data_IF_197570360048
#
_entry.id   IF_197570360048
#
_cell.length_a   1.000
_cell.length_b   1.000
_cell.length_c   1.000
_cell.angle_alpha   90.00
_cell.angle_beta   90.00
_cell.angle_gamma   90.00
#
_symmetry.space_group_name_H-M   'P 1'
#
loop_
_entity.id
_entity.type
_entity.pdbx_description
1 polymer ?
#
# COMPACT_ATOMS: atom_id res chain seq x y z
N UNK A 1 -7.04 20.87 -48.94
CA UNK A 1 -7.55 20.09 -48.26
C UNK A 1 -7.09 18.96 -47.42
N UNK A 2 -6.48 19.21 -46.13
CA UNK A 2 -5.37 18.17 -45.36
C UNK A 2 -6.49 17.87 -44.19
N UNK A 3 -6.70 16.23 -44.79
CA UNK A 3 -8.21 15.47 -43.52
C UNK A 3 -6.07 15.31 -42.56
N UNK A 4 -6.51 16.10 -41.80
CA UNK A 4 -5.51 15.71 -40.22
C UNK A 4 -6.26 14.82 -39.66
N UNK A 5 -5.64 13.40 -39.60
CA UNK A 5 -6.36 12.07 -39.03
C UNK A 5 -6.44 12.75 -37.52
N UNK A 6 -7.52 12.01 -37.12
CA UNK A 6 -8.47 11.86 -36.25
C UNK A 6 -7.14 11.37 -35.41
N UNK A 7 -6.93 12.73 -34.18
CA UNK A 7 -6.49 12.09 -33.18
C UNK A 7 -7.32 11.15 -32.47
N UNK A 8 -6.78 9.57 -32.25
CA UNK A 8 -7.17 8.76 -31.24
C UNK A 8 -6.65 9.37 -30.06
N UNK A 9 -7.77 10.32 -29.50
CA UNK A 9 -7.38 10.11 -28.19
C UNK A 9 -6.57 8.86 -27.60
N UNK A 10 -5.50 8.91 -27.30
CA UNK A 10 -4.81 7.48 -26.45
C UNK A 10 -5.58 7.97 -25.80
N UNK A 11 -6.38 6.69 -24.75
CA UNK A 11 -7.13 6.21 -24.09
C UNK A 11 -6.38 5.39 -22.99
N UNK A 12 -4.93 5.73 -22.84
CA UNK A 12 -4.45 4.47 -22.50
C UNK A 12 -4.86 4.25 -20.75
N UNK A 13 -5.05 3.32 -20.35
CA UNK A 13 -5.29 2.91 -18.69
C UNK A 13 -6.79 3.31 -18.60
N UNK A 14 -7.46 3.12 -19.68
CA UNK A 14 -8.91 3.63 -19.22
C UNK A 14 -10.14 2.32 -19.61
N UNK A 15 -9.65 1.62 -20.65
CA UNK A 15 -10.00 -0.29 -20.72
C UNK A 15 -8.80 -1.45 -21.04
N UNK A 16 -9.49 -2.21 -21.06
CA UNK A 16 -8.45 -3.50 -21.05
C UNK A 16 -7.94 -3.77 -22.38
N UNK A 17 -8.11 -2.76 -23.56
CA UNK A 17 -7.33 -3.48 -25.07
C UNK A 17 -6.42 -2.04 -25.13
N UNK A 18 -6.68 -1.05 -24.13
CA UNK A 18 -5.38 -0.04 -24.14
C UNK A 18 -4.79 0.04 -22.40
N UNK A 19 -4.23 -0.80 -22.10
CA UNK A 19 -3.38 -0.78 -20.80
C UNK A 19 -2.22 0.38 -20.54
N UNK A 20 -2.30 0.90 -19.21
CA UNK A 20 -0.91 0.99 -19.10
C UNK A 20 0.14 0.55 -18.59
N UNK A 21 1.41 0.75 -18.27
CA UNK A 21 1.93 -0.02 -17.44
C UNK A 21 2.39 0.18 -15.88
N UNK A 22 1.64 1.60 -15.55
CA UNK A 22 1.51 1.80 -13.94
C UNK A 22 0.50 3.03 -14.00
N UNK A 23 -0.18 2.95 -12.54
CA UNK A 23 -1.10 4.45 -11.93
C UNK A 23 0.13 5.28 -12.54
N UNK A 24 1.51 5.23 -12.17
CA UNK A 24 2.26 6.83 -12.19
C UNK A 24 2.64 7.30 -13.79
N UNK A 25 2.13 6.08 -14.58
CA UNK A 25 2.20 6.21 -16.26
C UNK A 25 1.36 6.75 -16.83
N UNK A 26 -0.15 6.49 -16.39
CA UNK A 26 -1.34 7.30 -16.47
C UNK A 26 -1.43 8.78 -16.43
N UNK A 27 -0.91 8.63 -14.64
CA UNK A 27 -0.47 10.30 -14.48
C UNK A 27 0.05 11.11 -15.25
N UNK A 28 1.26 10.82 -15.35
CA UNK A 28 2.13 11.27 -16.24
C UNK A 28 2.61 11.73 -17.54
N UNK A 29 1.87 10.62 -18.29
CA UNK A 29 1.22 11.07 -19.39
C UNK A 29 -0.04 11.97 -19.61
N UNK A 30 -0.71 12.55 -18.95
CA UNK A 30 -2.21 12.94 -19.18
C UNK A 30 -3.26 12.35 -18.87
N UNK A 31 -3.06 11.02 -18.93
CA UNK A 31 -4.53 10.14 -19.08
C UNK A 31 -5.28 9.76 -18.00
N UNK A 32 -4.76 10.91 -16.79
CA UNK A 32 -5.77 10.69 -15.57
C UNK A 32 -6.96 11.48 -15.84
N UNK A 33 -7.72 10.21 -15.33
CA UNK A 33 -9.60 10.70 -15.08
C UNK A 33 -9.80 11.20 -13.20
N UNK A 34 -8.89 11.15 -12.56
CA UNK A 34 -8.91 11.62 -11.37
C UNK A 34 -8.54 10.12 -10.51
N UNK A 35 -8.77 9.90 -9.08
CA UNK A 35 -9.10 8.76 -8.88
C UNK A 35 -10.19 7.70 -8.60
N UNK A 36 -9.79 6.49 -8.48
CA UNK A 36 -10.93 5.33 -9.39
C UNK A 36 -9.95 4.41 -10.01
N UNK A 37 -10.50 3.71 -10.61
CA UNK A 37 -10.13 2.07 -11.29
C UNK A 37 -9.40 2.86 -12.92
N UNK A 38 -8.42 1.99 -13.16
CA UNK A 38 -7.67 1.69 -14.30
C UNK A 38 -7.57 0.58 -14.58
N UNK A 39 -7.27 0.24 -15.97
CA UNK A 39 -5.99 -1.06 -16.69
C UNK A 39 -4.58 -0.91 -16.43
N UNK A 40 -3.94 -1.93 -16.21
CA UNK A 40 -2.62 -1.77 -16.17
C UNK A 40 -2.40 -2.93 -16.59
N UNK A 41 -1.15 -3.12 -17.51
CA UNK A 41 -0.03 -4.72 -17.96
C UNK A 41 1.28 -4.47 -17.61
N UNK A 42 1.81 -4.26 -16.84
CA UNK A 42 3.12 -4.50 -15.92
C UNK A 42 3.95 -5.35 -16.38
N UNK A 43 3.46 -6.45 -17.12
CA UNK A 43 4.54 -7.10 -17.53
C UNK A 43 4.33 -6.87 -18.94
N UNK A 44 3.50 -6.12 -19.87
CA UNK A 44 3.43 -6.07 -21.20
C UNK A 44 2.86 -7.53 -22.03
N UNK A 45 2.46 -7.87 -21.06
CA UNK A 45 2.35 -9.53 -21.28
C UNK A 45 0.81 -9.95 -21.87
N UNK A 46 0.41 -8.80 -22.28
CA UNK A 46 -1.08 -8.78 -23.22
C UNK A 46 -2.47 -8.98 -21.90
N UNK A 47 -2.16 -9.08 -20.76
CA UNK A 47 -2.80 -9.98 -19.75
C UNK A 47 -3.20 -9.04 -18.80
N UNK A 48 -4.15 -7.71 -19.23
CA UNK A 48 -4.22 -6.08 -17.89
C UNK A 48 -4.94 -6.89 -16.61
N UNK A 49 -4.16 -6.09 -15.61
CA UNK A 49 -5.23 -5.98 -14.42
C UNK A 49 -6.16 -4.78 -14.45
N UNK A 50 -7.20 -4.96 -14.28
CA UNK A 50 -8.08 -3.88 -13.59
C UNK A 50 -7.65 -3.43 -11.80
N UNK A 51 -7.30 -2.24 -11.53
CA UNK A 51 -6.60 -1.89 -10.42
C UNK A 51 -7.26 -0.12 -10.20
N UNK A 52 -7.08 -0.16 -8.63
CA UNK A 52 -7.46 1.02 -8.22
C UNK A 52 -6.10 2.22 -8.37
N UNK A 53 -6.38 3.27 -8.64
CA UNK A 53 -5.12 4.26 -8.87
C UNK A 53 -5.75 5.72 -8.22
N UNK A 54 -4.90 5.76 -6.68
CA UNK A 54 -4.83 7.20 -6.58
C UNK A 54 -4.19 8.07 -6.90
N UNK A 55 -5.13 9.28 -7.89
CA UNK A 55 -4.42 10.52 -8.77
C UNK A 55 -4.33 11.52 -8.23
N UNK A 56 -4.74 11.83 -7.31
CA UNK A 56 -4.62 13.38 -6.63
C UNK A 56 -3.68 13.56 -5.33
N UNK A 57 -3.55 12.35 -4.32
CA UNK A 57 -3.01 12.71 -3.11
C UNK A 57 -1.59 12.44 -3.54
N UNK A 58 -0.32 13.39 -2.44
CA UNK A 58 0.88 13.34 -2.74
C UNK A 58 1.93 13.20 -3.69
N UNK A 59 0.85 13.57 -4.68
CA UNK A 59 1.53 13.95 -5.87
C UNK A 59 0.90 12.47 -6.93
N UNK A 60 -0.17 11.64 -6.47
CA UNK A 60 -0.72 11.47 -7.40
C UNK A 60 -0.05 9.90 -8.27
N UNK A 61 -0.32 8.90 -9.13
CA UNK A 61 0.24 8.12 -9.43
C UNK A 61 0.30 6.58 -8.57
N UNK A 62 -0.65 6.91 -7.54
CA UNK A 62 -0.26 5.41 -6.63
C UNK A 62 -1.01 4.35 -6.74
N UNK A 63 -0.22 3.02 -7.19
CA UNK A 63 -1.63 1.90 -7.15
C UNK A 63 -1.56 1.70 -5.76
N UNK A 64 -2.81 0.77 -5.69
CA UNK A 64 -3.10 0.40 -4.27
C UNK A 64 -3.12 -0.92 -4.45
N UNK A 65 -2.23 -1.54 -3.48
CA UNK A 65 -1.98 -2.51 -3.41
C UNK A 65 -2.32 -3.65 -2.33
N UNK A 66 -2.69 -3.62 -1.18
CA UNK A 66 -3.48 -3.57 -0.06
C UNK A 66 -4.73 -3.06 0.30
N UNK A 67 -5.65 -3.83 0.25
CA UNK A 67 -6.99 -2.66 1.07
C UNK A 67 -7.76 -3.45 1.91
N UNK A 68 -8.44 -2.90 2.67
CA UNK A 68 -9.02 -3.81 4.10
C UNK A 68 -9.90 -2.38 4.36
N UNK A 69 -11.25 -2.69 4.26
CA UNK A 69 -11.86 -1.73 4.72
C UNK A 69 -13.03 -2.11 5.46
N UNK A 70 -13.13 -2.32 7.17
CA UNK A 70 -13.86 -2.78 8.01
C UNK A 70 -15.40 -2.59 8.01
N UNK A 71 -16.08 -3.67 8.08
CA UNK A 71 -17.64 -3.50 7.88
C UNK A 71 -18.28 -4.34 8.80
N UNK A 72 -19.52 -4.15 8.98
CA UNK A 72 -20.46 -5.35 9.49
C UNK A 72 -21.69 -5.89 8.70
N UNK A 73 -21.50 -7.07 7.83
CA UNK A 73 -20.64 -7.82 8.59
C UNK A 73 -19.35 -8.00 8.32
N UNK A 74 -18.17 -8.86 8.91
CA UNK A 74 -16.72 -8.51 8.92
C UNK A 74 -16.57 -9.57 7.38
N UNK A 75 -15.40 -8.35 6.67
CA UNK A 75 -14.73 -8.40 5.34
C UNK A 75 -14.22 -9.92 5.17
N UNK A 76 -14.29 -10.75 4.47
CA UNK A 76 -13.45 -11.87 3.87
C UNK A 76 -12.08 -11.04 2.93
N UNK A 77 -10.87 -11.40 3.57
CA UNK A 77 -9.54 -10.88 3.34
C UNK A 77 -8.87 -11.71 2.34
N UNK A 78 -8.54 -11.64 1.56
CA UNK A 78 -7.52 -12.55 0.33
C UNK A 78 -6.41 -11.82 0.54
N UNK A 79 -5.51 -13.24 1.12
CA UNK A 79 -3.92 -12.82 1.59
C UNK A 79 -3.62 -13.16 0.10
N UNK A 80 -2.73 -12.56 -0.75
CA UNK A 80 -2.50 -12.95 -2.16
C UNK A 80 -1.14 -13.19 -2.09
N UNK A 81 -0.91 -14.19 -3.11
CA UNK A 81 0.90 -14.56 -3.31
C UNK A 81 1.07 -14.18 -4.49
N UNK A 82 0.85 -13.59 -5.55
CA UNK A 82 1.14 -13.36 -6.92
C UNK A 82 0.30 -11.57 -6.51
N UNK A 83 0.81 -10.87 -7.57
CA UNK A 83 0.69 -9.45 -7.79
C UNK A 83 -0.49 -9.11 -8.61
N UNK A 84 -1.02 -10.14 -9.43
CA UNK A 84 -2.31 -10.38 -9.70
C UNK A 84 -3.26 -10.79 -9.27
N UNK A 85 -2.96 -10.86 -8.09
CA UNK A 85 -4.74 -10.65 -7.17
C UNK A 85 -4.72 -9.09 -6.95
N UNK A 86 -3.97 -8.14 -7.23
CA UNK A 86 -4.30 -7.02 -7.27
C UNK A 86 -5.75 -6.54 -7.97
N UNK A 87 -6.88 -5.64 -7.22
CA UNK A 87 -8.13 -5.08 -7.78
C UNK A 87 -9.65 -6.25 -6.94
N UNK A 88 -8.72 -6.83 -5.97
CA UNK A 88 -9.91 -7.38 -5.09
C UNK A 88 -10.37 -6.50 -4.33
N UNK A 89 -11.74 -6.08 -4.00
CA UNK A 89 -12.23 -5.60 -2.92
C UNK A 89 -11.68 -5.57 -1.25
N UNK A 90 -11.17 -6.61 -0.58
CA UNK A 90 -10.26 -6.71 0.09
C UNK A 90 -9.63 -7.97 0.40
N UNK A 91 -8.09 -7.20 0.20
CA UNK A 91 -6.95 -8.11 -0.08
C UNK A 91 -5.40 -7.53 0.49
N UNK A 92 -4.66 -8.64 0.79
CA UNK A 92 -3.38 -7.80 1.66
C UNK A 92 -2.15 -8.56 0.44
N UNK A 93 -1.48 -7.98 0.27
CA UNK A 93 -0.08 -8.97 -0.91
C UNK A 93 0.77 -9.47 0.67
N UNK A 94 1.24 -10.43 -0.05
CA UNK A 94 2.70 -11.28 0.82
C UNK A 94 3.77 -10.45 0.16
N UNK A 95 4.66 -11.03 0.78
CA UNK A 95 6.68 -10.57 0.39
C UNK A 95 6.58 -11.26 -1.13
N UNK A 96 6.15 -12.23 -1.45
CA UNK A 96 5.95 -12.87 -2.61
C UNK A 96 5.35 -11.88 -3.52
N UNK A 97 4.38 -11.40 -3.41
CA UNK A 97 3.53 -10.84 -4.28
C UNK A 97 4.31 -9.83 -4.76
N UNK A 98 4.44 -8.81 -3.55
CA UNK A 98 5.23 -7.26 -4.03
C UNK A 98 7.02 -7.50 -4.73
N UNK A 99 7.16 -8.93 -4.74
CA UNK A 99 8.54 -9.35 -5.22
C UNK A 99 8.56 -9.69 -6.23
N UNK A 100 7.31 -10.23 -6.97
CA UNK A 100 6.40 -10.26 -8.29
C UNK A 100 6.60 -9.22 -8.91
N UNK A 101 5.68 -8.04 -8.31
CA UNK A 101 5.37 -7.28 -8.87
C UNK A 101 6.56 -5.76 -8.86
N UNK A 102 7.68 -6.17 -8.03
CA UNK A 102 8.87 -5.07 -8.05
C UNK A 102 9.32 -5.72 -9.42
N UNK A 103 9.53 -6.64 -9.81
CA UNK A 103 10.16 -6.97 -10.90
C UNK A 103 9.55 -6.40 -12.55
N UNK A 104 8.17 -6.01 -12.51
CA UNK A 104 7.47 -5.82 -13.41
C UNK A 104 7.12 -4.09 -13.45
N UNK A 105 7.45 -3.41 -12.11
CA UNK A 105 6.81 -2.01 -11.69
C UNK A 105 7.82 -1.82 -11.29
N UNK A 106 8.70 -0.67 -11.69
CA UNK A 106 10.00 -0.36 -10.65
C UNK A 106 9.83 0.75 -9.55
N UNK A 107 8.73 0.80 -9.54
CA UNK A 107 8.19 1.65 -8.07
C UNK A 107 8.97 1.67 -6.79
N UNK A 108 9.53 2.99 -6.55
CA UNK A 108 10.16 3.67 -5.72
C UNK A 108 9.88 4.07 -4.03
N UNK A 109 8.35 4.35 -4.30
CA UNK A 109 7.66 4.55 -2.79
C UNK A 109 6.97 3.36 -1.99
N UNK A 110 6.66 3.69 -1.23
CA UNK A 110 5.67 3.14 -0.66
C UNK A 110 4.54 4.18 0.44
N UNK A 111 3.47 4.17 0.33
CA UNK A 111 2.20 4.98 1.46
C UNK A 111 1.49 3.98 2.12
N UNK A 112 2.19 3.94 3.32
CA UNK A 112 0.82 3.43 4.43
C UNK A 112 -0.14 4.25 4.75
N UNK A 113 -1.23 3.92 4.78
CA UNK A 113 -2.53 4.44 5.05
C UNK A 113 -3.47 3.73 5.93
N UNK A 114 -2.99 3.66 6.99
CA UNK A 114 -4.15 3.14 7.94
C UNK A 114 -5.08 4.48 9.21
N UNK A 115 -6.85 4.21 9.33
CA UNK A 115 -7.04 5.01 9.66
C UNK A 115 -8.61 4.05 10.55
N UNK A 116 -8.51 4.72 11.69
CA UNK A 116 -9.96 4.60 12.56
C UNK A 116 -10.18 6.02 12.66
N UNK A 117 -11.45 5.79 12.27
CA UNK A 117 -12.16 6.96 12.34
C UNK A 117 -12.60 7.53 13.78
N UNK A 118 -12.82 6.67 14.68
CA UNK A 118 -12.59 7.12 16.29
C UNK A 118 -11.40 7.16 16.96
N UNK A 119 -10.29 7.10 16.40
CA UNK A 119 -8.77 6.71 16.85
C UNK A 119 -8.02 7.76 16.00
N UNK A 120 -7.02 6.66 16.05
CA UNK A 120 -5.35 7.23 15.16
C UNK A 120 -5.64 7.42 13.50
N UNK A 121 -5.13 7.57 12.99
CA UNK A 121 -4.36 7.80 11.66
C UNK A 121 -3.07 7.70 11.51
N UNK A 122 -2.83 6.31 10.72
CA UNK A 122 -1.09 6.75 10.40
C UNK A 122 -0.91 6.69 9.09
N UNK A 123 -0.64 7.81 8.43
CA UNK A 123 -0.10 8.00 7.17
C UNK A 123 0.75 8.55 6.44
N UNK A 124 2.18 7.32 6.15
CA UNK A 124 3.20 7.90 5.80
C UNK A 124 3.36 7.47 4.68
N UNK A 125 4.74 8.12 3.78
CA UNK A 125 5.14 8.14 2.68
C UNK A 125 6.71 7.78 2.93
N UNK A 126 7.59 6.62 2.37
CA UNK A 126 9.01 6.15 2.26
C UNK A 126 9.44 7.82 1.55
N UNK A 127 10.55 8.42 2.18
CA UNK A 127 11.55 9.64 1.99
C UNK A 127 11.98 8.73 0.59
N UNK A 128 11.77 10.12 -0.45
CA UNK A 128 12.72 9.76 -1.54
C UNK A 128 14.73 9.92 -1.06
N UNK A 129 15.17 8.77 -0.69
CA UNK A 129 16.21 9.14 -0.67
C UNK A 129 16.51 7.54 -0.26
N UNK A 130 17.98 6.98 0.18
CA UNK A 130 18.27 5.67 0.09
C UNK A 130 17.58 4.76 1.32
N UNK A 131 17.59 5.39 2.32
CA UNK A 131 16.93 4.90 3.64
C UNK A 131 15.45 4.77 3.25
N UNK A 132 14.65 5.66 2.89
CA UNK A 132 13.35 5.10 2.17
C UNK A 132 13.54 4.19 0.94
N UNK A 133 14.37 4.13 0.06
CA UNK A 133 14.37 2.69 -0.78
C UNK A 133 14.80 1.39 -0.12
N UNK A 134 15.45 1.72 1.32
CA UNK A 134 15.81 0.15 2.01
C UNK A 134 14.56 -0.30 2.38
N UNK A 135 13.69 0.74 2.83
CA UNK A 135 12.24 0.29 3.31
C UNK A 135 11.49 -0.52 2.19
N UNK A 136 11.33 0.10 1.07
CA UNK A 136 10.47 -0.32 -0.37
C UNK A 136 11.61 -1.95 -0.47
N UNK A 137 12.78 -1.89 -0.63
CA UNK A 137 13.14 -3.12 -0.53
C UNK A 137 12.80 -4.10 0.26
N UNK A 138 13.09 -4.20 1.45
CA UNK A 138 12.52 -4.97 2.66
C UNK A 138 10.99 -5.41 2.41
N UNK A 139 10.28 -4.59 1.90
CA UNK A 139 8.55 -4.68 1.38
C UNK A 139 8.16 -5.40 0.38
N UNK A 140 9.26 -5.38 -0.32
CA UNK A 140 9.00 -6.02 -1.78
C UNK A 140 10.44 -7.49 -1.81
N UNK A 141 10.92 -7.71 -0.81
CA UNK A 141 11.62 -9.27 -1.16
C UNK A 141 12.58 -9.20 -1.12
N UNK A 142 13.28 -8.21 -1.54
CA UNK A 142 14.50 -7.78 -1.85
C UNK A 142 15.68 -7.90 -1.04
N UNK A 143 15.36 -7.61 0.19
CA UNK A 143 16.42 -8.04 1.26
C UNK A 143 15.48 -8.28 2.89
N UNK A 144 16.20 -9.35 3.23
CA UNK A 144 15.56 -9.65 4.77
C UNK A 144 16.03 -8.68 5.49
N UNK A 145 16.52 -7.91 5.18
CA UNK A 145 17.59 -6.70 6.65
C UNK A 145 16.31 -5.84 6.64
N UNK A 146 15.97 -5.53 8.17
CA UNK A 146 14.99 -4.44 8.73
C UNK A 146 15.67 -2.98 8.41
N UNK A 147 15.08 -2.39 7.88
CA UNK A 147 15.96 -0.56 7.77
C UNK A 147 15.21 -0.13 8.80
N UNK A 148 16.14 0.96 9.17
CA UNK A 148 15.91 2.01 10.05
C UNK A 148 14.66 2.64 9.45
N UNK A 149 14.09 3.17 10.87
CA UNK A 149 12.96 4.02 10.68
C UNK A 149 12.82 5.46 10.32
N UNK A 150 14.10 6.24 11.46
CA UNK A 150 14.34 7.47 11.07
C UNK A 150 14.76 7.82 10.00
N UNK A 151 14.56 9.03 9.03
CA UNK A 151 14.98 9.50 8.19
C UNK A 151 14.60 9.12 7.09
N UNK A 152 13.36 7.41 6.95
CA UNK A 152 13.19 6.67 5.86
C UNK A 152 11.50 7.07 5.36
N UNK A 153 11.01 8.02 6.08
CA UNK A 153 9.26 8.01 5.72
C UNK A 153 9.08 9.84 5.80
N UNK A 154 8.40 10.29 5.57
CA UNK A 154 7.30 11.72 5.57
C UNK A 154 6.37 11.47 6.27
N UNK A 155 5.99 12.16 7.27
CA UNK A 155 4.65 12.20 7.88
C UNK A 155 3.74 13.14 6.99
N UNK A 156 2.49 12.20 6.45
CA UNK A 156 1.37 13.36 5.70
C UNK A 156 0.13 14.23 6.97
N UNK A 157 0.93 15.41 7.48
CA UNK A 157 0.83 15.69 8.72
C UNK A 157 -0.24 16.37 8.45
N UNK A 158 -1.46 16.60 7.26
CA UNK A 158 -2.41 16.78 7.22
C UNK A 158 -3.74 16.17 7.89
N UNK A 159 -3.09 14.79 7.45
CA UNK A 159 -4.03 13.21 7.79
C UNK A 159 -3.43 12.05 9.00
N UNK A 160 -2.61 12.19 9.46
CA UNK A 160 -1.81 11.50 10.12
C UNK A 160 -1.91 12.15 11.84
N UNK A 161 -2.14 11.98 12.61
CA UNK A 161 -2.44 11.94 14.05
C UNK A 161 -1.46 10.73 14.72
N UNK A 162 -0.76 10.40 14.24
CA UNK A 162 -0.68 8.72 14.48
C UNK A 162 1.02 9.22 15.65
N UNK A 163 1.20 8.68 16.73
CA UNK A 163 2.44 9.03 17.75
C UNK A 163 3.09 7.97 17.26
N UNK A 164 3.04 6.66 16.88
CA UNK A 164 4.34 5.47 15.88
C UNK A 164 5.14 6.70 15.12
N UNK A 165 4.56 7.53 13.99
CA UNK A 165 4.99 7.91 13.58
C UNK A 165 6.00 9.21 14.32
N UNK A 166 5.82 9.42 15.73
CA UNK A 166 6.59 10.65 16.13
C UNK A 166 7.68 9.73 16.90
N UNK A 167 7.78 8.59 17.02
CA UNK A 167 8.58 7.70 17.78
C UNK A 167 9.18 6.59 17.44
N UNK A 168 9.53 7.33 16.05
CA UNK A 168 10.73 6.20 15.01
C UNK A 168 12.04 5.55 15.50
N UNK A 169 12.42 6.42 16.66
CA UNK A 169 13.65 5.78 17.47
C UNK A 169 12.93 4.21 18.25
N UNK A 170 12.13 3.96 18.67
CA UNK A 170 11.55 3.10 19.55
C UNK A 170 10.78 1.70 18.36
N UNK A 171 10.75 1.80 17.11
CA UNK A 171 10.32 1.10 16.87
C UNK A 171 11.02 -0.54 16.90
N UNK A 172 10.22 -1.29 16.36
CA UNK A 172 10.52 -2.60 16.24
C UNK A 172 10.57 -3.20 17.83
N UNK A 173 10.70 -4.79 17.85
CA UNK A 173 10.55 -5.62 18.84
C UNK A 173 11.22 -5.80 20.02
N UNK A 174 12.67 -5.23 19.54
CA UNK A 174 13.59 -4.87 20.29
C UNK A 174 14.09 -3.37 20.88
N UNK A 175 12.59 -2.42 20.52
CA UNK A 175 13.25 -1.04 20.31
C UNK A 175 14.13 -1.29 19.54
N UNK A 176 14.51 -1.10 18.48
CA UNK A 176 15.86 -1.20 17.53
C UNK A 176 15.83 -0.24 16.59
N UNK A 177 14.64 0.47 16.65
CA UNK A 177 14.75 1.53 15.69
C UNK A 177 14.03 1.51 13.97
N UNK A 178 13.26 0.15 14.08
CA UNK A 178 13.85 -0.67 12.56
C UNK A 178 12.23 -0.66 12.37
N UNK A 179 11.62 -0.94 11.00
CA UNK A 179 10.76 -1.19 10.54
C UNK A 179 10.35 -3.02 10.50
N UNK A 180 8.81 -2.90 11.03
CA UNK A 180 8.69 -4.64 10.72
C UNK A 180 9.31 -5.36 11.81
N UNK A 181 8.48 -6.98 12.04
CA UNK A 181 9.17 -7.60 13.18
C UNK A 181 9.70 -8.39 12.82
N UNK A 182 10.39 -8.56 11.98
CA UNK A 182 11.36 -9.55 11.35
C UNK A 182 10.91 -10.45 10.05
N UNK A 183 11.29 -11.95 10.06
CA UNK A 183 11.24 -12.26 8.35
C UNK A 183 10.07 -12.71 8.28
N UNK A 184 8.93 -12.80 7.68
CA UNK A 184 7.54 -13.31 7.40
C UNK A 184 7.02 -12.88 6.16
N UNK A 185 6.78 -14.03 5.34
CA UNK A 185 5.80 -13.10 4.21
C UNK A 185 4.48 -12.44 4.36
N UNK A 186 3.98 -12.41 5.45
CA UNK A 186 2.86 -11.40 6.02
C UNK A 186 3.37 -9.93 6.43
N UNK A 187 5.02 -9.58 6.40
CA UNK A 187 5.16 -8.21 6.91
C UNK A 187 4.63 -6.98 6.54
N UNK A 188 4.18 -7.27 5.03
CA UNK A 188 3.46 -5.58 4.67
C UNK A 188 2.13 -5.61 5.36
N UNK A 189 1.15 -6.55 6.21
CA UNK A 189 0.20 -6.35 6.80
C UNK A 189 -0.09 -6.82 8.38
N UNK A 190 1.17 -8.14 8.97
CA UNK A 190 1.13 -7.98 10.42
C UNK A 190 2.65 -7.62 10.40
N UNK A 191 1.87 -6.29 11.41
CA UNK A 191 3.23 -5.31 12.36
C UNK A 191 4.46 -4.93 11.24
N UNK A 192 4.56 -4.84 10.58
CA UNK A 192 5.20 -3.59 9.90
C UNK A 192 5.53 -2.23 10.38
N UNK A 193 5.23 -2.19 11.11
CA UNK A 193 5.40 -0.88 12.35
C UNK A 193 4.47 -1.09 13.54
N UNK A 194 5.67 -1.27 14.36
CA UNK A 194 5.36 -1.41 16.06
C UNK A 194 6.19 -0.86 17.13
N UNK A 195 5.81 -0.33 18.08
CA UNK A 195 6.51 -0.73 19.32
C UNK A 195 5.80 -1.06 20.45
N UNK A 196 6.68 -2.43 20.81
CA UNK A 196 6.46 -3.34 21.49
C UNK A 196 5.76 -2.97 22.87
N UNK A 197 4.38 -3.79 23.27
CA UNK A 197 3.11 -3.92 24.01
C UNK A 197 2.92 -2.42 24.31
N UNK A 198 3.01 -1.36 23.35
CA UNK A 198 2.60 -0.28 23.00
C UNK A 198 1.28 0.32 21.65
N UNK A 199 2.18 0.21 20.48
CA UNK A 199 1.32 0.78 19.60
C UNK A 199 1.99 -0.02 18.49
N UNK A 200 1.01 -0.57 17.66
CA UNK A 200 1.26 -1.02 16.24
C UNK A 200 0.69 -1.15 15.14
N UNK A 201 0.70 -1.59 14.02
CA UNK A 201 0.34 -1.65 12.50
C UNK A 201 -0.25 -2.80 12.61
N UNK A 202 -1.52 -3.52 12.20
CA UNK A 202 -1.61 -5.23 12.13
C UNK A 202 -3.14 -5.01 11.38
N UNK A 203 -3.30 -6.02 10.49
CA UNK A 203 -4.42 -6.80 9.95
C UNK A 203 -4.18 -8.34 10.54
N UNK A 204 -5.12 -8.32 11.73
CA UNK A 204 -4.88 -9.75 12.40
C UNK A 204 -6.59 -10.74 11.54
N UNK A 205 -6.41 -11.93 10.67
CA UNK A 205 -6.97 -12.75 10.33
C UNK A 205 -7.27 -13.85 11.07
N UNK A 206 -8.60 -14.42 11.20
CA UNK A 206 -8.95 -15.60 12.04
C UNK A 206 -9.28 -16.55 10.98
N UNK A 207 -8.57 -17.86 10.69
CA UNK A 207 -8.13 -18.66 9.99
C UNK A 207 -7.86 -18.49 8.34
N UNK A 208 -7.72 -18.82 7.47
CA UNK A 208 -6.71 -17.78 6.74
C UNK A 208 -7.63 -17.06 5.71
N UNK A 209 -8.47 -16.46 5.92
CA UNK A 209 -8.98 -14.93 5.44
C UNK A 209 -10.14 -14.20 5.92
N UNK A 210 -10.96 -14.44 7.69
CA UNK A 210 -11.74 -13.61 7.98
C UNK A 210 -11.33 -12.30 9.09
N UNK A 211 -11.77 -11.16 8.66
CA UNK A 211 -11.01 -10.25 9.26
C UNK A 211 -11.31 -10.25 11.00
N UNK A 212 -10.46 -10.46 11.87
CA UNK A 212 -10.81 -10.55 13.18
C UNK A 212 -10.23 -9.21 13.66
N UNK A 213 -9.31 -8.30 13.50
CA UNK A 213 -8.89 -7.35 13.99
C UNK A 213 -7.94 -6.08 13.02
N UNK A 214 -8.32 -4.78 12.96
CA UNK A 214 -7.18 -3.94 12.40
C UNK A 214 -7.38 -2.81 13.29
N UNK A 215 -5.48 -2.95 13.17
CA UNK A 215 -4.88 -1.95 14.00
C UNK A 215 -4.25 -0.48 13.50
N UNK A 216 -4.74 0.45 13.36
CA UNK A 216 -3.98 1.62 13.04
C UNK A 216 -3.22 2.65 14.16
N UNK A 217 -2.20 2.28 14.51
CA UNK A 217 -1.76 2.76 16.02
C UNK A 217 -2.20 2.22 16.94
N UNK A 218 -2.39 1.45 16.98
CA UNK A 218 -3.37 0.84 18.40
C UNK A 218 -2.64 0.11 19.75
N UNK A 219 -2.95 0.35 20.81
CA UNK A 219 -2.81 -0.58 21.69
C UNK A 219 -3.47 -1.73 21.42
N UNK A 220 -2.78 -3.03 23.01
CA UNK A 220 -3.18 -4.98 22.94
C UNK A 220 -4.49 -4.42 23.27
N UNK A 221 -5.30 -3.40 23.91
CA UNK A 221 -6.19 -3.00 24.52
C UNK A 221 -7.72 -3.42 23.69
N UNK A 222 -8.84 -4.00 23.86
CA UNK A 222 -10.15 -4.31 23.27
C UNK A 222 -10.39 -3.17 21.97
N UNK A 223 -9.89 -3.34 20.85
CA UNK A 223 -9.85 -2.32 20.15
C UNK A 223 -11.23 -2.16 18.87
N UNK A 224 -12.74 -1.11 19.28
CA UNK A 224 -14.01 -1.72 18.12
C UNK A 224 -13.14 -0.92 17.16
N UNK A 225 -13.60 -1.81 16.07
CA UNK A 225 -13.55 -1.56 15.07
C UNK A 225 -14.71 -0.43 14.05
N UNK A 226 -14.68 0.11 13.31
CA UNK A 226 -16.32 0.99 13.20
C UNK A 226 -16.37 1.09 11.62
N UNK A 227 -17.31 1.15 10.88
CA UNK A 227 -18.08 0.80 9.45
C UNK A 227 -16.78 1.66 8.64
N UNK A 228 -16.04 1.80 8.22
CA UNK A 228 -15.19 2.72 7.37
C UNK A 228 -13.80 3.12 8.11
N UNK A 229 -13.21 1.98 9.02
CA UNK A 229 -12.14 2.06 9.31
C UNK A 229 -11.21 1.50 8.05
N UNK A 230 -10.12 2.19 8.03
CA UNK A 230 -9.22 0.83 6.74
C UNK A 230 -7.86 1.00 6.90
N UNK A 231 -7.09 -0.35 6.44
CA UNK A 231 -5.80 -0.16 6.03
C UNK A 231 -5.53 -0.37 4.73
N UNK A 232 -4.99 1.15 4.13
CA UNK A 232 -4.58 0.88 2.88
C UNK A 232 -2.64 0.78 2.52
N UNK A 233 -2.30 0.20 1.31
CA UNK A 233 -0.67 0.59 1.10
C UNK A 233 -0.70 0.62 -0.24
N UNK A 234 -0.13 1.60 -0.66
CA UNK A 234 0.27 1.85 -2.26
C UNK A 234 1.33 1.81 -2.53
N UNK A 235 2.05 1.73 -3.79
CA UNK A 235 3.23 1.93 -4.72
C UNK A 235 3.22 3.16 -5.51
N UNK A 236 4.42 3.40 -5.62
CA UNK A 236 4.79 4.29 -6.88
C UNK A 236 6.57 4.36 -7.30
#
# INVERSE_FOLDING_TARGET
MIILPFCHADKRGWDSAHPALSCKEILDSGHSKGDGEYWIDPEKSGNPLKVYCDMSRSGGGWLLVSNVEFGSPSPKVSVEISYRGIGKSHMVLQKSAMKELRRHLSFTQLRFHCRKKQGRTFHVVTASNSSGEAVVQYFSGQTDEQPDACGSFVRLTRDDNSELAGICKDWGQLVSGKWGHGEDQNRLFSYPVLRKSKYHLRVQLHNVDDLRKMECDDSSAPNVGTNGDFWRVFVR
#
